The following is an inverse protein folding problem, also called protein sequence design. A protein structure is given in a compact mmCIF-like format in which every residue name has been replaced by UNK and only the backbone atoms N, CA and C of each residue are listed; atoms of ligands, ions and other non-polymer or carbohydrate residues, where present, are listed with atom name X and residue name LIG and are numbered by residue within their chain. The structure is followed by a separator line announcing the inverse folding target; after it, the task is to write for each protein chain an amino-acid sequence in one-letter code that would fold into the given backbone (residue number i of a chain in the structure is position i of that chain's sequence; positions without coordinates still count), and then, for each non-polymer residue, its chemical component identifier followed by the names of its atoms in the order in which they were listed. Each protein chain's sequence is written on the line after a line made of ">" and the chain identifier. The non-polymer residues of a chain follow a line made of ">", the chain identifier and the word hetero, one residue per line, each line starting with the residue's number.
data_IF_127523665411
#
_entry.id   IF_127523665411
#
_cell.length_a   1.000
_cell.length_b   1.000
_cell.length_c   1.000
_cell.angle_alpha   90.00
_cell.angle_beta   90.00
_cell.angle_gamma   90.00
#
_symmetry.space_group_name_H-M   'P 1'
#
loop_
_entity.id
_entity.type
_entity.pdbx_description
1 polymer ?
#
# COMPACT_ATOMS: atom_id res chain seq x y z
N UNK A 1 -28.53 -31.85 -35.55
CA UNK A 1 -26.87 -32.44 -34.59
C UNK A 1 -27.53 -33.43 -33.72
N UNK A 2 -28.68 -33.66 -33.17
CA UNK A 2 -28.71 -34.72 -31.96
C UNK A 2 -29.42 -36.25 -32.25
N UNK A 3 -29.47 -36.28 -34.04
CA UNK A 3 -29.57 -37.63 -34.51
C UNK A 3 -28.12 -38.22 -34.82
N UNK A 4 -26.84 -37.22 -34.88
CA UNK A 4 -25.93 -37.59 -35.05
C UNK A 4 -25.58 -38.65 -33.56
N UNK A 5 -25.31 -38.25 -32.12
CA UNK A 5 -24.54 -38.73 -31.64
C UNK A 5 -25.80 -39.76 -30.83
N UNK A 6 -27.28 -39.84 -31.10
CA UNK A 6 -27.81 -40.97 -31.47
C UNK A 6 -27.18 -42.13 -31.73
N UNK A 7 -26.77 -41.76 -32.85
CA UNK A 7 -26.29 -43.04 -34.20
C UNK A 7 -25.06 -43.51 -33.35
N UNK A 8 -23.83 -42.73 -32.77
CA UNK A 8 -22.65 -43.09 -32.02
C UNK A 8 -22.65 -42.54 -30.51
N UNK A 9 -23.19 -43.55 -29.50
CA UNK A 9 -23.29 -43.37 -28.60
C UNK A 9 -22.11 -43.07 -27.81
N UNK A 10 -20.74 -44.02 -28.14
CA UNK A 10 -19.25 -44.38 -27.65
C UNK A 10 -18.71 -42.72 -27.57
N UNK A 11 -18.75 -42.16 -29.00
CA UNK A 11 -18.40 -41.01 -29.39
C UNK A 11 -18.99 -39.70 -28.62
N UNK A 12 -20.50 -40.08 -28.52
CA UNK A 12 -21.04 -38.88 -27.16
C UNK A 12 -20.40 -39.17 -25.40
N UNK A 13 -20.74 -39.74 -25.23
CA UNK A 13 -19.88 -40.61 -24.04
C UNK A 13 -18.17 -39.65 -23.98
N UNK A 14 -17.35 -40.45 -24.81
CA UNK A 14 -16.32 -39.75 -24.99
C UNK A 14 -16.04 -38.22 -25.12
N UNK A 15 -16.89 -37.42 -25.40
CA UNK A 15 -16.95 -35.93 -25.83
C UNK A 15 -17.54 -36.05 -24.11
N UNK A 16 -18.33 -36.25 -23.88
CA UNK A 16 -18.95 -36.22 -22.31
C UNK A 16 -17.64 -36.09 -21.20
N UNK A 17 -16.73 -36.68 -21.41
CA UNK A 17 -15.85 -37.43 -20.33
C UNK A 17 -14.50 -35.87 -20.61
N UNK A 18 -14.64 -35.90 -21.78
CA UNK A 18 -13.66 -34.95 -21.59
C UNK A 18 -13.95 -33.42 -21.56
N UNK A 19 -15.33 -33.26 -21.89
CA UNK A 19 -15.52 -31.67 -21.42
C UNK A 19 -15.77 -31.43 -19.75
N UNK A 20 -16.09 -32.99 -18.98
CA UNK A 20 -15.94 -33.30 -17.88
C UNK A 20 -14.78 -32.64 -17.20
N UNK A 21 -13.46 -33.67 -17.72
CA UNK A 21 -12.02 -33.17 -17.20
C UNK A 21 -11.89 -31.70 -17.80
N UNK A 22 -12.34 -31.46 -18.47
CA UNK A 22 -11.47 -29.75 -18.97
C UNK A 22 -12.39 -29.26 -18.20
N UNK A 23 -13.57 -29.18 -17.20
CA UNK A 23 -14.11 -28.44 -17.02
C UNK A 23 -13.50 -28.37 -15.15
N UNK A 24 -13.17 -29.74 -15.12
CA UNK A 24 -12.66 -30.03 -13.77
C UNK A 24 -11.34 -29.56 -13.14
N UNK A 25 -10.40 -29.30 -14.65
CA UNK A 25 -8.94 -28.97 -15.00
C UNK A 25 -9.16 -27.46 -14.82
N UNK A 26 -9.87 -26.53 -15.92
CA UNK A 26 -10.18 -25.39 -15.94
C UNK A 26 -10.89 -24.68 -14.19
N UNK A 27 -11.85 -25.61 -13.59
CA UNK A 27 -11.88 -24.50 -12.23
C UNK A 27 -10.53 -24.77 -10.85
N UNK A 28 -9.76 -25.41 -11.04
CA UNK A 28 -8.43 -25.29 -10.30
C UNK A 28 -7.58 -23.80 -10.54
N UNK A 29 -7.87 -23.57 -12.22
CA UNK A 29 -7.16 -22.35 -12.33
C UNK A 29 -8.16 -21.52 -12.25
N UNK A 30 -9.36 -21.58 -12.20
CA UNK A 30 -10.04 -19.94 -12.41
C UNK A 30 -9.31 -19.01 -10.76
N UNK A 31 -9.42 -18.16 -10.84
CA UNK A 31 -8.97 -17.44 -9.64
C UNK A 31 -9.83 -16.88 -9.04
N UNK A 32 -9.94 -17.33 -7.85
CA UNK A 32 -11.16 -17.03 -7.00
C UNK A 32 -11.10 -15.85 -6.01
N UNK A 33 -11.52 -14.43 -6.34
CA UNK A 33 -10.86 -13.73 -5.66
C UNK A 33 -12.48 -13.31 -4.83
N UNK A 34 -12.47 -12.86 -3.28
CA UNK A 34 -14.08 -12.34 -2.80
C UNK A 34 -14.33 -10.81 -3.69
N UNK A 35 -13.40 -9.53 -3.48
CA UNK A 35 -13.10 -8.80 -4.04
C UNK A 35 -12.08 -8.75 -5.31
N UNK A 36 -12.58 -7.96 -6.30
CA UNK A 36 -11.66 -8.37 -7.74
C UNK A 36 -10.57 -6.89 -7.04
N UNK A 37 -9.24 -7.53 -7.85
CA UNK A 37 -8.51 -6.42 -7.51
C UNK A 37 -8.34 -4.16 -8.18
N UNK A 38 -9.56 -4.00 -7.83
CA UNK A 38 -9.74 -3.10 -8.58
C UNK A 38 -9.60 -1.44 -7.91
N UNK A 39 -8.51 -2.17 -6.76
CA UNK A 39 -7.80 -0.81 -6.17
C UNK A 39 -6.64 -0.26 -6.85
N UNK A 40 -6.63 0.70 -7.81
CA UNK A 40 -5.36 1.25 -8.19
C UNK A 40 -3.90 1.34 -7.41
N UNK A 41 -2.76 1.05 -7.71
CA UNK A 41 -1.74 1.15 -6.75
C UNK A 41 -1.12 2.81 -6.24
N UNK A 42 -1.42 2.98 -5.62
CA UNK A 42 -1.04 4.09 -4.89
C UNK A 42 0.22 4.28 -4.03
N UNK A 43 0.92 5.25 -4.47
CA UNK A 43 2.33 5.69 -4.03
C UNK A 43 2.23 6.60 -2.91
N UNK A 44 2.48 6.83 -1.35
CA UNK A 44 2.70 8.10 -0.49
C UNK A 44 4.00 8.47 -0.31
N UNK A 45 4.24 9.46 -0.31
CA UNK A 45 5.45 10.25 -0.24
C UNK A 45 5.37 11.26 0.94
N UNK A 46 5.58 10.85 2.49
CA UNK A 46 5.50 11.66 3.52
C UNK A 46 7.17 12.52 3.43
N UNK A 47 6.97 13.65 3.89
CA UNK A 47 7.75 14.32 4.47
C UNK A 47 7.45 15.36 5.82
N UNK A 48 8.58 15.76 6.10
CA UNK A 48 8.45 16.67 7.79
C UNK A 48 9.11 17.68 7.70
N UNK A 49 8.46 19.11 7.95
CA UNK A 49 9.46 19.91 8.43
C UNK A 49 8.60 20.50 9.66
N UNK A 50 9.40 20.21 10.51
CA UNK A 50 9.41 20.79 11.83
C UNK A 50 9.10 22.32 12.18
N UNK A 51 8.05 22.74 12.63
CA UNK A 51 7.51 24.20 13.43
C UNK A 51 7.16 24.82 12.33
N UNK A 52 6.80 24.12 11.14
CA UNK A 52 5.92 25.19 10.01
C UNK A 52 4.84 24.36 10.49
N UNK A 53 3.63 25.58 9.32
CA UNK A 53 2.83 25.26 9.38
C UNK A 53 2.18 24.99 7.85
N UNK A 54 0.64 24.44 7.86
CA UNK A 54 0.20 24.13 6.45
C UNK A 54 0.52 24.50 5.63
N UNK A 55 0.40 25.85 5.21
CA UNK A 55 0.75 27.14 4.05
C UNK A 55 2.39 26.77 4.12
N UNK A 56 3.38 26.98 4.88
CA UNK A 56 4.61 27.10 4.34
C UNK A 56 4.99 25.99 3.70
N UNK A 57 4.51 24.64 4.54
CA UNK A 57 4.74 23.38 4.02
C UNK A 57 4.46 23.23 2.85
N UNK A 58 3.23 23.21 2.36
CA UNK A 58 2.60 23.16 1.00
C UNK A 58 3.41 23.94 -0.15
N UNK A 59 4.08 25.31 0.60
CA UNK A 59 4.82 26.39 -0.61
C UNK A 59 6.07 25.88 -0.58
N UNK A 60 6.94 25.18 0.45
CA UNK A 60 8.37 24.68 0.70
C UNK A 60 8.46 23.67 0.72
N UNK A 61 7.90 22.49 0.26
CA UNK A 61 8.01 21.31 0.28
C UNK A 61 6.96 20.80 -0.47
N UNK A 62 5.54 20.38 -0.63
CA UNK A 62 4.99 20.03 -0.85
C UNK A 62 4.95 20.29 -2.53
N UNK A 63 4.71 21.47 -2.90
CA UNK A 63 5.15 22.05 -4.42
C UNK A 63 6.41 21.80 -5.18
N UNK A 64 7.29 21.55 -4.29
CA UNK A 64 8.86 21.11 -5.54
C UNK A 64 8.51 20.14 -5.40
N UNK A 65 8.12 19.11 -4.84
CA UNK A 65 8.14 17.64 -4.76
C UNK A 65 6.88 17.19 -5.98
N UNK A 66 5.79 18.25 -5.78
CA UNK A 66 4.24 17.74 -6.96
C UNK A 66 5.25 18.38 -8.16
N UNK A 67 5.96 19.36 -8.50
CA UNK A 67 6.30 19.82 -10.00
C UNK A 67 7.07 18.84 -10.15
N UNK A 68 8.29 17.85 -9.64
CA UNK A 68 8.86 16.65 -10.06
C UNK A 68 8.27 15.37 -10.37
N UNK A 69 7.20 14.99 -9.29
CA UNK A 69 6.38 14.19 -9.38
C UNK A 69 5.35 14.05 -10.66
N UNK A 70 5.08 15.41 -10.94
CA UNK A 70 4.05 15.73 -11.80
C UNK A 70 4.77 14.96 -13.31
N UNK A 71 3.90 13.78 -13.88
CA UNK A 71 4.11 13.62 -15.47
C UNK A 71 4.82 12.35 -14.81
N UNK A 72 4.65 11.55 -14.30
CA UNK A 72 5.44 10.31 -13.90
C UNK A 72 4.05 9.44 -15.03
N UNK A 73 4.84 8.44 -15.25
CA UNK A 73 4.20 7.54 -16.36
C UNK A 73 3.13 6.94 -15.43
N UNK A 74 1.96 6.60 -16.40
CA UNK A 74 0.57 6.16 -15.36
C UNK A 74 0.41 6.40 -14.22
N UNK A 75 0.51 7.93 -13.95
CA UNK A 75 0.27 8.68 -12.95
C UNK A 75 -1.38 8.89 -13.53
N UNK A 76 -2.52 8.66 -12.02
CA UNK A 76 -3.42 9.51 -13.02
C UNK A 76 -3.77 10.35 -12.21
N UNK A 77 -3.34 10.65 -11.01
CA UNK A 77 -3.89 11.83 -10.29
C UNK A 77 -3.16 12.02 -9.20
N UNK A 78 -2.69 12.92 -8.51
CA UNK A 78 -2.07 13.21 -7.09
C UNK A 78 -2.64 14.28 -6.19
N UNK A 79 -2.59 14.39 -5.31
CA UNK A 79 -2.97 15.25 -4.12
C UNK A 79 -2.02 15.58 -3.26
N UNK A 80 -1.94 16.35 -1.75
CA UNK A 80 -1.02 16.77 -0.93
C UNK A 80 -1.98 16.66 0.16
N UNK A 81 -1.61 16.49 1.61
CA UNK A 81 -2.22 16.88 2.76
C UNK A 81 -0.81 17.45 3.60
N UNK A 82 -1.29 18.71 3.86
CA UNK A 82 -0.27 19.51 4.67
C UNK A 82 -1.11 19.98 5.94
N UNK A 83 0.02 19.53 7.08
CA UNK A 83 -0.63 19.99 8.07
C UNK A 83 0.03 20.88 9.45
N UNK A 84 -0.24 21.55 10.04
CA UNK A 84 0.12 22.59 10.83
C UNK A 84 1.10 22.61 12.36
N UNK A 85 1.12 20.68 11.99
CA UNK A 85 2.40 20.14 12.67
C UNK A 85 3.38 20.18 11.83
N UNK A 86 3.57 20.44 10.64
CA UNK A 86 4.76 20.32 9.57
C UNK A 86 4.93 18.86 9.21
N UNK A 87 4.14 18.24 9.30
CA UNK A 87 3.78 17.03 8.34
C UNK A 87 3.41 16.82 6.69
N UNK A 88 4.20 16.79 6.08
CA UNK A 88 3.26 16.74 4.73
C UNK A 88 2.81 14.80 3.90
N UNK A 89 1.46 14.73 3.58
CA UNK A 89 1.76 13.59 2.44
C UNK A 89 1.19 14.03 1.72
N UNK A 90 1.75 13.39 0.61
CA UNK A 90 1.21 13.34 -1.17
C UNK A 90 1.06 12.35 -1.47
N UNK A 91 -0.31 11.97 -1.97
CA UNK A 91 -0.46 10.30 -2.15
C UNK A 91 -0.86 10.80 -3.94
N UNK A 92 0.17 9.90 -4.51
CA UNK A 92 0.18 9.40 -6.53
C UNK A 92 -0.63 8.29 -6.58
N UNK A 93 -1.82 8.41 -7.23
CA UNK A 93 -2.20 7.30 -7.55
C UNK A 93 -1.99 6.82 -9.26
N UNK A 94 -1.72 5.33 -9.40
CA UNK A 94 -1.37 5.37 -10.63
C UNK A 94 -2.65 4.56 -11.31
N UNK A 95 -2.20 4.20 -12.66
CA UNK A 95 -3.07 3.39 -13.29
C UNK A 95 -3.35 1.97 -12.78
N UNK A 96 -4.71 1.42 -13.01
CA UNK A 96 -4.59 -0.27 -12.29
C UNK A 96 -3.51 -1.41 -13.03
N UNK A 97 -3.24 -1.12 -14.17
CA UNK A 97 -2.41 -1.83 -15.23
C UNK A 97 -0.98 -1.58 -15.02
N UNK A 98 -0.69 -0.65 -13.99
CA UNK A 98 0.63 -0.75 -13.56
C UNK A 98 1.34 -1.30 -12.53
N UNK A 99 2.67 -1.62 -12.66
CA UNK A 99 3.66 -2.17 -11.48
C UNK A 99 3.58 -1.52 -10.45
N UNK A 100 3.43 -1.68 -9.14
CA UNK A 100 3.79 -0.52 -7.85
C UNK A 100 4.96 -0.61 -8.07
N UNK A 101 5.83 -1.77 -8.09
CA UNK A 101 7.38 -1.54 -7.72
C UNK A 101 7.52 -1.06 -8.48
N UNK A 102 7.52 -0.36 -9.70
CA UNK A 102 8.06 0.40 -10.65
C UNK A 102 7.66 1.95 -10.59
N UNK A 103 6.35 2.08 -10.09
CA UNK A 103 5.71 3.13 -9.96
C UNK A 103 6.40 3.30 -8.39
N UNK A 104 6.65 3.10 -8.00
CA UNK A 104 7.41 3.43 -6.26
C UNK A 104 8.54 3.85 -6.87
N UNK A 105 9.69 3.17 -7.80
CA UNK A 105 11.09 3.57 -8.27
C UNK A 105 10.94 4.92 -8.81
N UNK A 106 9.73 4.73 -10.13
CA UNK A 106 10.01 6.36 -10.54
C UNK A 106 9.51 7.26 -9.76
N UNK A 107 8.18 7.11 -8.98
CA UNK A 107 8.11 8.26 -8.14
C UNK A 107 9.20 8.72 -6.74
N UNK A 108 10.29 7.72 -6.56
CA UNK A 108 11.31 8.19 -5.93
C UNK A 108 12.63 8.56 -6.50
N UNK A 109 12.95 8.39 -7.93
CA UNK A 109 14.05 8.93 -8.78
C UNK A 109 13.19 10.67 -8.40
N UNK A 110 11.83 10.77 -9.41
CA UNK A 110 11.30 11.78 -9.14
C UNK A 110 11.29 12.81 -7.74
N UNK A 111 11.41 12.38 -7.19
CA UNK A 111 11.27 12.83 -5.92
C UNK A 111 12.86 13.18 -5.26
N UNK A 112 14.03 12.25 -5.81
CA UNK A 112 15.56 12.73 -5.48
C UNK A 112 15.68 14.09 -6.36
N UNK A 113 15.21 14.55 -7.66
CA UNK A 113 15.24 15.29 -7.87
C UNK A 113 14.77 16.65 -7.74
N UNK A 114 13.64 16.73 -6.54
CA UNK A 114 13.27 17.76 -5.74
C UNK A 114 14.08 17.85 -4.38
N UNK A 115 15.00 16.98 -3.99
CA UNK A 115 15.90 16.75 -2.96
C UNK A 115 16.60 18.66 -2.76
N UNK A 116 17.22 18.95 -3.51
CA UNK A 116 18.23 20.13 -3.88
C UNK A 116 17.43 21.65 -3.52
N UNK A 117 16.28 21.34 -3.64
CA UNK A 117 14.93 22.42 -3.52
C UNK A 117 14.33 22.38 -2.25
N UNK A 118 14.05 21.86 -1.59
CA UNK A 118 13.72 21.16 -0.24
C UNK A 118 14.41 22.21 1.17
N UNK A 119 13.65 22.62 2.42
CA UNK A 119 14.51 23.08 2.83
C UNK A 119 15.30 22.30 3.62
N UNK A 120 16.54 22.71 4.63
CA UNK A 120 17.63 21.80 4.91
C UNK A 120 17.12 20.67 6.12
N UNK A 121 16.30 21.35 7.04
CA UNK A 121 15.41 20.64 8.09
C UNK A 121 14.87 19.11 7.23
N UNK A 122 13.91 19.53 6.53
CA UNK A 122 13.13 18.49 5.79
C UNK A 122 14.20 17.47 4.99
N UNK A 123 15.59 18.29 4.54
CA UNK A 123 16.52 17.56 3.71
C UNK A 123 17.26 16.14 4.49
N UNK A 124 17.69 17.02 5.52
CA UNK A 124 18.20 16.26 7.07
C UNK A 124 17.71 15.22 7.69
N UNK A 125 16.01 15.07 7.89
CA UNK A 125 15.11 14.30 8.12
C UNK A 125 14.75 13.06 6.95
N UNK A 126 14.74 13.55 6.03
CA UNK A 126 14.81 12.44 4.49
C UNK A 126 13.08 12.34 4.15
N UNK A 127 13.00 12.57 3.08
CA UNK A 127 11.67 12.01 2.29
C UNK A 127 11.32 10.54 1.80
N UNK A 128 10.18 10.04 2.61
CA UNK A 128 9.76 8.52 2.84
C UNK A 128 8.54 8.27 1.01
N UNK A 129 9.12 7.52 0.51
CA UNK A 129 8.25 7.49 -0.60
C UNK A 129 8.22 5.70 -0.13
N UNK A 130 6.37 5.39 0.08
CA UNK A 130 6.17 4.07 0.60
C UNK A 130 4.71 3.34 -0.87
N UNK A 131 4.86 2.22 -0.96
CA UNK A 131 3.41 2.27 -0.95
C UNK A 131 3.20 1.48 0.14
N UNK A 132 1.60 2.12 -0.99
CA UNK A 132 -0.12 2.27 0.13
C UNK A 132 -0.79 1.04 -0.57
N UNK A 133 -1.75 0.67 -0.19
CA UNK A 133 -2.72 0.17 -0.34
C UNK A 133 -4.08 0.95 0.31
N UNK A 134 -5.50 1.12 -0.41
CA UNK A 134 -6.19 2.06 0.04
C UNK A 134 -6.86 1.38 1.41
N UNK A 135 -7.00 -0.10 1.24
CA UNK A 135 -7.26 -0.29 2.59
C UNK A 135 -6.71 -1.61 3.11
N UNK A 136 -6.82 -1.68 4.33
CA UNK A 136 -6.00 -2.25 4.99
C UNK A 136 -6.60 -3.74 5.07
N UNK A 137 -5.57 -5.06 4.78
CA UNK A 137 -5.78 -6.57 4.23
C UNK A 137 -6.52 -6.87 6.19
N UNK A 138 -5.76 -6.67 7.19
CA UNK A 138 -6.32 -6.92 8.17
C UNK A 138 -6.18 -5.98 9.56
N UNK A 139 -6.90 -5.97 10.37
CA UNK A 139 -6.89 -4.84 11.35
C UNK A 139 -6.61 -5.89 12.93
N UNK A 140 -5.65 -5.71 13.26
CA UNK A 140 -5.26 -6.75 14.42
C UNK A 140 -5.30 -5.49 15.89
N UNK A 141 -6.31 -6.10 16.67
CA UNK A 141 -6.38 -5.13 18.08
C UNK A 141 -6.10 -5.93 19.26
N UNK A 142 -5.45 -5.41 19.87
CA UNK A 142 -4.51 -5.68 21.31
C UNK A 142 -5.34 -5.38 22.43
N UNK A 143 -5.72 -6.20 23.23
CA UNK A 143 -6.44 -5.87 24.38
C UNK A 143 -6.03 -6.83 26.04
N UNK A 144 -6.00 -5.66 27.15
CA UNK A 144 -5.78 -6.47 28.07
C UNK A 144 -7.16 -7.19 29.01
N UNK A 145 -7.78 -8.16 29.06
CA UNK A 145 -8.92 -8.48 29.10
C UNK A 145 -8.87 -8.01 30.85
N UNK A 146 -8.06 -7.49 32.14
CA UNK A 146 -7.70 -7.94 33.28
C UNK A 146 -7.15 -6.60 33.81
N UNK A 147 -7.32 -5.22 32.64
CA UNK A 147 -6.88 -4.01 32.49
C UNK A 147 -5.65 -3.97 33.35
N UNK A 148 -4.81 -5.32 33.40
CA UNK A 148 -3.73 -5.40 33.69
C UNK A 148 -2.07 -4.41 33.27
N UNK A 149 -2.44 -4.21 31.58
CA UNK A 149 -1.50 -3.49 30.66
C UNK A 149 -2.29 -2.19 30.24
N UNK A 150 -1.76 -1.48 30.18
CA UNK A 150 -1.98 0.11 29.66
C UNK A 150 -2.05 -0.14 28.46
N UNK A 151 -2.47 1.19 27.50
CA UNK A 151 -2.50 1.34 26.18
C UNK A 151 -1.33 1.31 25.78
N UNK A 152 -0.64 2.28 26.63
CA UNK A 152 1.24 2.63 25.88
C UNK A 152 2.22 1.14 26.57
N UNK A 153 1.56 0.56 27.28
CA UNK A 153 2.50 -0.67 27.17
C UNK A 153 2.14 -1.61 25.84
N UNK A 154 0.67 -2.15 25.67
CA UNK A 154 0.31 -2.83 24.47
C UNK A 154 0.72 -2.20 22.92
N UNK A 155 0.97 -1.08 23.23
CA UNK A 155 1.55 -0.49 22.00
C UNK A 155 3.11 -0.58 21.49
N UNK A 156 3.66 0.02 22.96
CA UNK A 156 5.45 -0.95 22.76
C UNK A 156 5.64 -1.82 22.85
N UNK A 157 4.80 -2.94 22.89
CA UNK A 157 4.80 -4.29 22.88
C UNK A 157 4.31 -4.66 21.43
N UNK A 158 3.81 -4.32 21.17
CA UNK A 158 3.34 -4.34 19.27
C UNK A 158 4.31 -3.87 18.58
N UNK A 159 4.91 -2.94 19.43
CA UNK A 159 6.38 -1.96 18.12
C UNK A 159 7.30 -3.25 18.15
N UNK A 160 7.56 -3.59 19.44
CA UNK A 160 8.96 -4.70 19.45
C UNK A 160 8.67 -5.89 19.62
N UNK A 161 7.62 -6.72 19.50
CA UNK A 161 7.61 -7.81 19.27
C UNK A 161 6.62 -8.36 18.14
N UNK A 162 5.64 -7.92 17.34
CA UNK A 162 5.06 -8.12 16.47
C UNK A 162 5.27 -7.90 15.42
N UNK A 163 5.42 -5.95 14.97
CA UNK A 163 6.12 -5.59 13.74
C UNK A 163 7.12 -6.27 13.21
N UNK A 164 7.84 -6.50 13.77
CA UNK A 164 8.61 -7.34 13.15
C UNK A 164 8.62 -8.52 12.61
N UNK A 165 7.66 -9.30 13.64
CA UNK A 165 7.45 -10.64 12.96
C UNK A 165 6.34 -10.98 11.73
N UNK A 166 5.15 -9.91 12.16
CA UNK A 166 4.13 -9.65 10.93
C UNK A 166 5.18 -8.84 9.60
N UNK A 167 5.76 -7.84 9.64
CA UNK A 167 6.65 -7.25 8.41
C UNK A 167 7.70 -8.69 8.08
N UNK A 168 7.97 -9.56 8.35
CA UNK A 168 8.65 -10.67 7.77
C UNK A 168 7.16 -11.93 7.34
N UNK A 169 6.31 -11.56 6.76
CA UNK A 169 5.41 -12.72 6.44
C UNK A 169 5.85 -11.96 5.02
N UNK A 170 5.86 -13.53 4.09
CA UNK A 170 5.66 -13.32 2.82
C UNK A 170 4.24 -12.64 2.49
N UNK A 171 4.40 -11.62 1.36
CA UNK A 171 3.48 -10.79 0.74
C UNK A 171 2.52 -9.59 1.81
N UNK A 172 3.31 -9.45 3.14
CA UNK A 172 2.93 -7.93 4.44
C UNK A 172 3.97 -7.16 3.24
N UNK A 173 3.58 -5.91 2.98
CA UNK A 173 4.06 -4.87 2.41
C UNK A 173 4.37 -3.43 3.84
N UNK A 174 3.46 -3.31 4.57
CA UNK A 174 3.89 -2.64 5.33
C UNK A 174 2.46 -3.25 6.66
N UNK A 175 2.91 -2.08 7.84
CA UNK A 175 2.51 -3.02 9.33
C UNK A 175 2.80 -1.62 9.97
N UNK A 176 1.26 -0.81 10.27
CA UNK A 176 1.23 0.06 10.78
C UNK A 176 0.65 -0.16 12.37
N UNK A 177 1.67 0.42 13.84
CA UNK A 177 0.97 0.23 14.68
C UNK A 177 0.05 1.73 14.94
N UNK A 178 -1.18 1.47 15.45
CA UNK A 178 -1.93 2.38 15.92
C UNK A 178 -1.71 2.46 17.98
N UNK A 179 -1.47 3.28 18.08
CA UNK A 179 -1.80 4.18 19.42
C UNK A 179 -1.11 5.23 20.04
N UNK A 180 -0.61 4.82 21.49
CA UNK A 180 -0.19 6.02 22.54
C UNK A 180 1.43 6.55 21.82
N UNK A 181 1.59 5.65 20.95
CA UNK A 181 3.34 6.01 20.47
C UNK A 181 4.55 5.04 21.16
N UNK A 182 5.67 5.39 20.77
CA UNK A 182 6.49 4.30 21.10
C UNK A 182 7.10 5.31 22.55
N UNK A 183 7.89 4.78 23.61
CA UNK A 183 8.45 5.70 24.56
C UNK A 183 9.53 5.97 24.31
N UNK A 184 9.83 7.26 24.79
CA UNK A 184 10.41 8.65 24.06
C UNK A 184 10.99 9.09 25.55
N UNK A 185 12.39 9.02 25.79
CA UNK A 185 12.81 10.34 26.91
C UNK A 185 13.30 11.00 26.01
N UNK A 186 12.81 12.69 26.80
CA UNK A 186 13.19 13.59 26.47
C UNK A 186 14.29 14.14 27.31
N UNK A 187 15.54 14.43 27.41
CA UNK A 187 16.15 15.03 27.89
C UNK A 187 16.35 16.53 27.85
N UNK A 188 16.08 17.31 28.65
CA UNK A 188 15.80 18.95 28.57
C UNK A 188 16.99 19.62 29.34
#
# INVERSE_FOLDING_TARGET
>A
MSAFFIRRPILAIVISHITIIVGVVSLAFIPVSLFPNITPPEIVVSATDPGSDALTVEQSVATPIEQQISGVDKMNYMYSLNANTGQMKLRVNFDETSDPKTDQILTQMRQAQASAQLPPEVAAQGVSVQKSFASPLMLIALRSPDGRYTSEFLTNYAYINLNDQLTRVPGISNVQVFGSGQYAIRIG
#
